data_IF_117386417652
#
_entry.id   IF_117386417652
#
_cell.length_a   1.000
_cell.length_b   1.000
_cell.length_c   1.000
_cell.angle_alpha   90.00
_cell.angle_beta   90.00
_cell.angle_gamma   90.00
#
_symmetry.space_group_name_H-M   'P 1'
#
loop_
_entity.id
_entity.type
_entity.pdbx_description
1 polymer ?
#
# COMPACT_ATOMS: atom_id res chain seq x y z
N UNK A 1 15.97 24.78 23.31
CA UNK A 1 14.78 24.61 22.72
C UNK A 1 14.46 23.32 22.12
N UNK A 2 12.95 22.66 22.82
CA UNK A 2 12.98 21.40 22.19
C UNK A 2 12.00 21.61 20.86
N UNK A 3 13.31 20.93 20.24
CA UNK A 3 12.94 20.97 18.23
C UNK A 3 11.28 20.15 17.90
N UNK A 4 10.30 20.82 18.30
CA UNK A 4 9.05 20.44 18.33
C UNK A 4 8.82 19.58 17.04
N UNK A 5 9.48 19.56 15.64
CA UNK A 5 9.18 19.02 13.90
C UNK A 5 9.94 18.04 14.08
N UNK A 6 10.93 17.66 15.60
CA UNK A 6 11.61 16.62 15.43
C UNK A 6 10.84 15.30 16.06
N UNK A 7 10.46 16.03 17.59
CA UNK A 7 9.63 15.18 18.32
C UNK A 7 8.19 14.81 17.41
N UNK A 8 7.60 15.63 16.72
CA UNK A 8 6.33 15.19 16.02
C UNK A 8 6.37 14.02 15.15
N UNK A 9 7.87 13.89 14.17
CA UNK A 9 7.94 13.01 13.16
C UNK A 9 8.39 11.66 13.91
N UNK A 10 8.93 11.66 14.77
CA UNK A 10 8.99 10.95 15.56
C UNK A 10 8.02 9.82 16.41
N UNK A 11 7.16 10.95 16.41
CA UNK A 11 5.80 10.37 17.58
C UNK A 11 5.04 9.84 16.13
N UNK A 12 4.78 10.50 15.38
CA UNK A 12 4.32 9.80 13.76
C UNK A 12 4.67 8.56 13.42
N UNK A 13 6.29 8.57 13.62
CA UNK A 13 6.40 6.84 13.27
C UNK A 13 6.24 6.01 14.56
N UNK A 14 6.41 6.38 15.44
CA UNK A 14 6.57 5.37 16.39
C UNK A 14 4.82 5.10 16.47
N UNK A 15 3.94 6.15 15.95
CA UNK A 15 2.16 5.50 15.62
C UNK A 15 2.12 4.54 14.68
N UNK A 16 2.69 4.88 13.94
CA UNK A 16 2.73 3.87 12.53
C UNK A 16 3.01 2.62 13.04
N UNK A 17 4.33 2.51 13.40
CA UNK A 17 5.04 1.18 13.61
C UNK A 17 4.00 0.73 14.97
N UNK A 18 3.54 0.90 15.65
CA UNK A 18 2.75 0.80 17.23
C UNK A 18 1.36 -0.09 16.12
N UNK A 19 0.71 0.83 15.10
CA UNK A 19 -0.40 0.12 14.46
C UNK A 19 0.06 -1.34 13.55
N UNK A 20 0.86 -1.15 13.37
CA UNK A 20 1.39 -1.97 12.39
C UNK A 20 2.03 -3.38 12.74
N UNK A 21 2.54 -3.01 13.57
CA UNK A 21 3.24 -4.16 14.40
C UNK A 21 2.32 -5.28 15.02
N UNK A 22 1.31 -5.11 15.84
CA UNK A 22 0.30 -5.93 15.80
C UNK A 22 -0.45 -6.70 15.04
N UNK A 23 -1.38 -5.57 14.15
CA UNK A 23 -2.03 -5.99 12.91
C UNK A 23 -1.37 -6.70 12.30
N UNK A 24 -0.12 -6.56 11.38
CA UNK A 24 0.48 -7.34 10.59
C UNK A 24 1.14 -9.68 11.46
N UNK A 25 0.77 -9.30 13.01
CA UNK A 25 1.03 -10.35 13.19
C UNK A 25 -0.47 -10.98 13.53
N UNK A 26 -1.59 -10.44 13.64
CA UNK A 26 -2.80 -10.86 13.58
C UNK A 26 -3.41 -11.52 12.31
N UNK A 27 -2.69 -10.57 11.32
CA UNK A 27 -3.30 -11.17 9.86
C UNK A 27 -2.52 -12.43 9.58
N UNK A 28 -0.85 -12.62 10.10
CA UNK A 28 -0.26 -13.24 9.47
C UNK A 28 -1.04 -14.75 10.38
N UNK A 29 -1.12 -14.87 11.80
CA UNK A 29 -2.11 -15.74 12.36
C UNK A 29 -2.83 -16.16 11.60
N UNK A 30 -3.91 -15.53 11.33
CA UNK A 30 -5.08 -15.81 10.18
C UNK A 30 -4.95 -15.94 9.13
N UNK A 31 -3.65 -15.54 8.37
CA UNK A 31 -3.49 -16.15 6.65
C UNK A 31 -3.32 -17.74 7.03
N UNK A 32 -2.03 -18.16 7.93
CA UNK A 32 -1.63 -19.20 7.95
C UNK A 32 -2.73 -20.32 8.60
N UNK A 33 -3.79 -19.95 9.32
CA UNK A 33 -5.12 -20.59 9.32
C UNK A 33 -5.96 -21.10 8.34
N UNK A 34 -6.16 -19.61 7.50
CA UNK A 34 -6.59 -19.92 6.36
C UNK A 34 -6.03 -20.82 5.44
N UNK A 35 -4.72 -20.64 4.82
CA UNK A 35 -3.97 -21.74 4.45
C UNK A 35 -4.21 -22.99 4.91
N UNK A 36 -3.98 -23.55 5.94
CA UNK A 36 -3.71 -25.31 6.89
C UNK A 36 -4.75 -25.37 6.30
N UNK A 37 -5.63 -25.03 7.00
CA UNK A 37 -7.78 -25.41 6.45
C UNK A 37 -7.89 -25.14 5.12
N UNK A 38 -7.69 -24.46 4.21
CA UNK A 38 -8.15 -24.17 2.68
C UNK A 38 -9.63 -23.35 3.19
N UNK A 39 -9.64 -22.47 4.56
CA UNK A 39 -10.82 -21.96 4.48
C UNK A 39 -10.71 -20.22 4.16
N UNK A 40 -11.53 -19.59 3.17
CA UNK A 40 -11.86 -18.69 2.40
C UNK A 40 -12.16 -17.73 3.43
N UNK A 41 -12.59 -18.05 4.50
CA UNK A 41 -12.72 -16.50 5.53
C UNK A 41 -11.88 -16.33 6.79
N UNK A 42 -11.44 -17.05 6.39
CA UNK A 42 -9.86 -16.89 7.75
C UNK A 42 -8.92 -15.98 6.87
N UNK A 43 -9.06 -15.95 5.48
CA UNK A 43 -7.95 -15.68 4.46
C UNK A 43 -8.51 -14.15 4.20
N UNK A 44 -9.87 -14.13 3.93
CA UNK A 44 -10.24 -13.07 3.80
C UNK A 44 -10.17 -12.24 5.01
N UNK A 45 -10.28 -12.69 6.11
CA UNK A 45 -10.32 -12.05 7.70
C UNK A 45 -8.51 -11.36 7.69
N UNK A 46 -7.36 -11.73 7.15
CA UNK A 46 -6.35 -11.92 7.10
C UNK A 46 -5.74 -10.10 6.35
N UNK A 47 -6.90 -9.93 4.74
CA UNK A 47 -6.51 -9.27 3.97
C UNK A 47 -7.47 -8.03 4.78
N UNK A 48 -8.27 -8.18 5.60
CA UNK A 48 -9.38 -6.91 5.87
C UNK A 48 -8.25 -6.41 7.04
N UNK A 49 -7.74 -7.32 8.39
CA UNK A 49 -7.04 -6.64 9.24
C UNK A 49 -5.86 -5.89 8.36
N UNK A 50 -5.41 -6.45 7.04
CA UNK A 50 -4.31 -5.62 6.73
C UNK A 50 -4.74 -4.36 5.69
N UNK A 51 -6.11 -3.94 5.44
CA UNK A 51 -7.08 -3.02 5.45
C UNK A 51 -7.02 -2.05 5.91
N UNK A 52 -7.84 -2.63 7.62
CA UNK A 52 -7.68 -1.98 8.38
C UNK A 52 -6.38 -1.44 8.76
N UNK A 53 -5.40 -1.86 8.86
CA UNK A 53 -3.98 -1.50 9.27
C UNK A 53 -3.76 -0.05 8.19
N UNK A 54 -4.00 -0.22 7.02
CA UNK A 54 -3.61 0.64 5.88
C UNK A 54 -4.90 1.91 5.91
N UNK A 55 -5.94 1.47 6.31
CA UNK A 55 -7.16 2.79 7.45
C UNK A 55 -6.36 3.36 8.46
N UNK A 56 -5.84 3.20 9.52
CA UNK A 56 -5.34 3.37 10.22
C UNK A 56 -4.32 4.47 10.41
N UNK A 57 -3.47 3.67 9.28
CA UNK A 57 -2.33 4.58 8.80
C UNK A 57 -2.78 6.08 7.98
N UNK A 58 -4.10 6.10 7.34
CA UNK A 58 -3.96 6.91 6.66
C UNK A 58 -4.94 8.02 7.90
N UNK A 59 -5.66 7.63 8.74
CA UNK A 59 -5.78 8.38 9.64
C UNK A 59 -5.36 9.51 10.57
N UNK A 60 -4.17 8.70 10.95
CA UNK A 60 -2.66 8.81 11.16
C UNK A 60 -2.23 10.10 10.81
N UNK A 61 -2.30 9.84 8.95
CA UNK A 61 -1.34 10.67 8.23
C UNK A 61 -2.50 12.09 8.15
N UNK A 62 -3.86 11.94 8.04
CA UNK A 62 -4.49 12.68 7.83
C UNK A 62 -4.96 13.55 10.05
N UNK A 63 -4.61 13.34 10.74
CA UNK A 63 -4.48 14.09 11.99
C UNK A 63 -3.84 14.36 12.03
N UNK A 64 -2.52 14.30 11.57
CA UNK A 64 -1.03 14.72 11.95
C UNK A 64 -0.27 16.03 10.76
N UNK A 65 -2.02 15.59 9.88
CA UNK A 65 -1.30 16.36 8.40
C UNK A 65 0.04 16.16 7.49
N UNK A 66 0.07 14.52 7.55
CA UNK A 66 1.64 14.07 7.21
C UNK A 66 0.82 13.48 5.80
N UNK A 67 1.43 12.76 4.90
CA UNK A 67 1.64 12.41 3.55
C UNK A 67 2.36 11.14 4.19
N UNK A 68 2.33 10.11 3.12
CA UNK A 68 3.14 9.02 2.85
C UNK A 68 4.83 9.09 2.71
N UNK A 69 5.50 8.55 3.45
CA UNK A 69 7.34 9.41 2.98
C UNK A 69 7.67 8.52 2.19
N UNK A 70 8.40 8.66 1.62
CA UNK A 70 9.30 7.95 -0.10
C UNK A 70 9.80 6.76 0.96
N UNK A 71 10.13 6.40 2.03
CA UNK A 71 11.13 5.48 2.22
C UNK A 71 9.54 4.15 2.86
N UNK A 72 8.63 4.53 3.22
CA UNK A 72 6.85 3.81 3.44
C UNK A 72 6.43 3.22 1.87
N UNK A 73 6.81 4.56 1.56
CA UNK A 73 6.02 3.96 -0.38
C UNK A 73 6.96 3.07 -0.96
N UNK A 74 8.21 3.51 -0.67
CA UNK A 74 9.80 2.31 -1.10
C UNK A 74 9.54 0.97 -0.73
N UNK A 75 9.39 1.00 0.87
CA UNK A 75 9.19 -0.36 1.24
C UNK A 75 7.86 -1.28 0.98
N UNK A 76 7.03 -0.84 0.93
CA UNK A 76 5.14 -0.62 0.96
C UNK A 76 5.39 -1.30 -0.72
N UNK A 77 5.69 -0.94 -1.77
CA UNK A 77 5.94 -1.30 -3.30
C UNK A 77 6.80 -2.46 -3.21
N UNK A 78 8.28 -2.64 -2.87
CA UNK A 78 9.29 -3.43 -2.81
C UNK A 78 8.43 -4.70 -2.19
N UNK A 79 8.17 -5.15 -0.85
CA UNK A 79 6.90 -6.20 -0.02
C UNK A 79 5.98 -6.19 -0.91
N UNK A 80 5.30 -5.59 -1.26
CA UNK A 80 4.25 -6.02 -2.23
C UNK A 80 4.03 -6.69 -3.85
N UNK A 81 5.51 -6.31 -4.30
CA UNK A 81 6.09 -6.74 -5.35
C UNK A 81 6.90 -8.33 -5.02
N UNK A 82 7.86 -8.51 -4.05
CA UNK A 82 8.46 -9.12 -3.78
C UNK A 82 7.03 -10.35 -3.03
N UNK A 83 5.83 -10.33 -2.58
CA UNK A 83 4.96 -10.96 -1.52
C UNK A 83 4.32 -11.34 -3.37
N UNK A 84 3.96 -10.66 -4.22
CA UNK A 84 2.82 -11.10 -5.20
C UNK A 84 4.10 -12.28 -6.22
N UNK A 85 5.22 -11.88 -6.30
CA UNK A 85 6.55 -12.91 -7.18
C UNK A 85 6.12 -13.83 -6.60
N UNK A 86 6.43 -14.01 -5.00
CA UNK A 86 6.45 -15.50 -4.40
C UNK A 86 5.16 -16.36 -4.67
N UNK A 87 3.84 -15.58 -4.31
CA UNK A 87 2.90 -15.96 -4.74
C UNK A 87 2.61 -16.68 -5.67
N UNK A 88 3.49 -16.30 -7.36
CA UNK A 88 2.87 -16.42 -8.72
C UNK A 88 3.88 -17.69 -8.69
N UNK A 89 5.33 -17.62 -8.40
CA UNK A 89 5.75 -18.22 -8.17
C UNK A 89 5.18 -20.04 -7.44
N UNK A 90 4.71 -19.42 -6.65
CA UNK A 90 3.70 -20.73 -5.62
C UNK A 90 2.52 -21.55 -6.38
N UNK A 91 2.35 -20.67 -6.87
CA UNK A 91 1.12 -21.10 -8.04
C UNK A 91 1.45 -21.68 -9.66
N UNK A 92 2.94 -21.67 -10.22
CA UNK A 92 3.58 -22.58 -11.46
C UNK A 92 4.38 -23.45 -10.67
N UNK A 93 4.71 -23.85 -9.60
CA UNK A 93 5.52 -24.86 -9.17
C UNK A 93 4.45 -26.01 -8.58
N UNK A 94 3.02 -25.30 -8.39
CA UNK A 94 2.12 -26.38 -7.46
C UNK A 94 1.26 -27.14 -8.73
N UNK A 95 1.42 -28.42 -8.91
CA UNK A 95 0.54 -29.29 -9.75
C UNK A 95 -0.94 -29.52 -9.02
N UNK A 96 -0.91 -29.15 -7.65
CA UNK A 96 -1.92 -29.66 -6.44
C UNK A 96 -3.35 -28.45 -6.94
N UNK A 97 -4.79 -29.27 -7.33
CA UNK A 97 -5.85 -29.12 -7.13
C UNK A 97 -6.01 -28.05 -5.52
N UNK A 98 -5.38 -28.35 -4.29
CA UNK A 98 -5.99 -27.72 -3.03
C UNK A 98 -5.14 -25.93 -3.72
N UNK A 99 -4.34 -26.03 -4.24
CA UNK A 99 -3.84 -24.85 -4.61
C UNK A 99 -4.12 -24.11 -5.83
N UNK A 100 -5.16 -24.52 -6.16
CA UNK A 100 -6.51 -23.83 -7.01
C UNK A 100 -7.26 -22.94 -6.58
N UNK A 101 -7.60 -23.73 -5.24
CA UNK A 101 -8.61 -23.34 -4.16
C UNK A 101 -8.06 -21.98 -3.01
N UNK A 102 -7.08 -22.15 -3.12
CA UNK A 102 -6.29 -20.80 -2.79
C UNK A 102 -5.71 -19.85 -3.43
N UNK A 103 -5.64 -19.70 -4.76
CA UNK A 103 -4.72 -18.99 -5.60
C UNK A 103 -6.29 -17.82 -5.85
N UNK A 104 -7.51 -18.42 -6.00
CA UNK A 104 -8.70 -17.36 -6.26
C UNK A 104 -8.60 -16.08 -4.87
N UNK A 105 -8.53 -16.49 -3.96
CA UNK A 105 -9.44 -15.39 -3.14
C UNK A 105 -7.84 -15.30 -2.39
N UNK A 106 -6.52 -15.34 -2.41
CA UNK A 106 -5.50 -14.45 -2.32
C UNK A 106 -4.99 -13.78 -3.66
N UNK A 107 -5.72 -13.94 -5.07
CA UNK A 107 -5.49 -12.87 -5.79
C UNK A 107 -6.72 -11.60 -5.49
N UNK A 108 -7.80 -11.95 -4.89
CA UNK A 108 -8.99 -11.03 -4.61
C UNK A 108 -7.94 -10.17 -3.83
N UNK A 109 -7.54 -10.71 -2.76
CA UNK A 109 -6.71 -10.26 -1.93
C UNK A 109 -6.04 -9.04 -2.27
N UNK A 110 -4.89 -9.76 -2.81
CA UNK A 110 -3.77 -8.73 -3.40
C UNK A 110 -4.50 -7.28 -4.39
N UNK A 111 -5.68 -7.82 -5.15
CA UNK A 111 -6.52 -7.04 -6.22
C UNK A 111 -6.77 -6.07 -5.25
N UNK A 112 -7.51 -5.81 -3.99
CA UNK A 112 -7.82 -5.55 -3.26
C UNK A 112 -7.32 -4.41 -2.41
N UNK A 113 -5.50 -4.66 -1.78
CA UNK A 113 -4.70 -3.78 -1.53
C UNK A 113 -4.05 -3.05 -2.80
N UNK A 114 -3.97 -3.23 -4.05
CA UNK A 114 -4.52 -2.27 -5.07
C UNK A 114 -5.39 -1.39 -5.38
N UNK A 115 -6.24 -1.31 -5.10
CA UNK A 115 -7.74 -1.08 -4.89
C UNK A 115 -7.79 0.22 -3.93
N UNK A 116 -7.40 -0.45 -3.10
CA UNK A 116 -7.13 0.49 -1.74
C UNK A 116 -6.49 1.68 -1.56
N UNK A 117 -5.18 1.88 -2.31
CA UNK A 117 -4.18 2.38 -2.42
C UNK A 117 -4.39 3.17 -3.59
N UNK A 118 -5.17 2.96 -5.35
CA UNK A 118 -6.15 3.68 -6.42
C UNK A 118 -7.01 4.38 -5.54
N UNK A 119 -7.74 3.96 -4.60
CA UNK A 119 -8.60 4.62 -4.37
C UNK A 119 -8.14 6.07 -2.86
N UNK A 120 -7.16 5.64 -2.30
CA UNK A 120 -6.56 7.08 -1.54
C UNK A 120 -5.68 7.47 -2.80
N UNK A 121 -5.11 7.54 -3.79
CA UNK A 121 -4.77 8.38 -4.37
C UNK A 121 -5.63 9.19 -5.30
N UNK A 122 -6.79 8.88 -5.74
CA UNK A 122 -8.01 9.72 -5.97
C UNK A 122 -8.20 10.36 -5.22
N UNK A 123 -9.41 10.29 -3.93
CA UNK A 123 -9.19 10.83 -2.49
C UNK A 123 -8.35 12.16 -2.63
N UNK A 124 -7.33 11.50 -2.08
CA UNK A 124 -6.05 12.69 -1.97
C UNK A 124 -5.75 13.43 -2.85
N UNK A 125 -5.36 13.58 -4.12
CA UNK A 125 -4.75 13.85 -5.37
C UNK A 125 -5.69 14.33 -6.40
N UNK A 126 -7.13 13.80 -6.42
CA UNK A 126 -7.72 13.63 -7.38
C UNK A 126 -7.60 12.85 -8.63
N UNK A 127 -8.38 12.50 -9.82
CA UNK A 127 -7.90 11.74 -10.55
C UNK A 127 -6.81 12.38 -11.85
N UNK A 128 -7.10 13.88 -11.81
CA UNK A 128 -5.98 14.19 -12.74
C UNK A 128 -4.88 14.95 -12.10
N UNK A 129 -4.16 15.38 -10.87
CA UNK A 129 -3.62 15.15 -10.33
C UNK A 129 -2.48 13.90 -10.10
N UNK A 130 -3.26 12.64 -9.70
CA UNK A 130 -2.98 11.80 -9.62
C UNK A 130 -1.48 11.54 -10.77
N UNK A 131 -2.68 11.46 -12.57
CA UNK A 131 -1.85 11.03 -13.41
C UNK A 131 -0.28 11.90 -13.42
N UNK A 132 -0.96 13.12 -12.99
CA UNK A 132 0.77 13.61 -13.23
C UNK A 132 1.70 13.65 -12.29
N UNK A 133 1.62 12.58 -11.07
CA UNK A 133 2.50 12.41 -9.85
C UNK A 133 2.92 11.18 -11.22
N UNK A 134 2.43 9.88 -11.88
CA UNK A 134 3.15 9.28 -12.18
C UNK A 134 3.65 9.48 -13.80
N UNK A 135 3.79 11.22 -14.19
CA UNK A 135 4.30 11.71 -15.12
C UNK A 135 5.70 11.60 -15.06
N UNK A 136 6.79 10.49 -15.26
CA UNK A 136 8.11 10.33 -14.92
C UNK A 136 8.77 10.69 -15.93
N UNK A 137 8.25 11.56 -17.56
CA UNK A 137 9.29 11.87 -18.28
C UNK A 137 9.04 13.48 -18.12
N UNK A 138 8.16 13.99 -17.90
CA UNK A 138 8.13 15.43 -16.72
C UNK A 138 8.87 15.41 -15.90
N UNK A 139 9.17 14.78 -14.48
CA UNK A 139 10.14 14.16 -13.71
C UNK A 139 11.32 14.39 -13.66
N UNK A 140 11.63 13.50 -14.59
CA UNK A 140 12.94 13.25 -14.89
C UNK A 140 13.37 14.14 -15.91
N UNK A 141 13.21 15.21 -16.62
CA UNK A 141 13.46 16.53 -17.64
C UNK A 141 14.18 17.51 -16.84
N UNK A 142 15.34 17.56 -17.12
CA UNK A 142 16.45 18.47 -16.36
C UNK A 142 16.31 19.46 -17.13
N UNK A 143 15.83 20.02 -17.85
CA UNK A 143 15.58 21.11 -18.33
C UNK A 143 14.36 22.26 -17.81
N UNK A 144 14.86 23.02 -17.70
CA UNK A 144 14.16 24.05 -16.59
C UNK A 144 12.98 24.81 -17.43
N UNK A 145 12.83 24.54 -18.42
CA UNK A 145 10.88 24.59 -19.17
C UNK A 145 10.24 23.95 -18.72
N UNK A 146 10.31 22.41 -18.54
CA UNK A 146 9.49 21.46 -17.73
C UNK A 146 8.49 21.98 -16.72
N UNK A 147 9.22 22.59 -15.78
CA UNK A 147 8.84 23.07 -14.40
C UNK A 147 7.45 24.14 -14.67
N UNK A 148 7.44 25.53 -16.09
CA UNK A 148 6.61 26.25 -16.47
C UNK A 148 5.33 25.50 -15.98
N UNK A 149 4.62 26.13 -15.96
CA UNK A 149 2.77 26.12 -15.42
C UNK A 149 2.48 26.00 -16.67
N UNK A 150 1.70 24.92 -17.52
CA UNK A 150 1.01 25.08 -18.76
C UNK A 150 -0.09 25.98 -18.73
N UNK A 151 0.06 27.56 -19.13
CA UNK A 151 -0.84 27.71 -19.82
C UNK A 151 -1.34 27.47 -20.80
N UNK A 152 -2.29 26.39 -21.06
CA UNK A 152 -2.98 25.95 -21.94
C UNK A 152 -3.12 27.03 -23.13
N UNK A 153 -2.30 26.91 -24.26
CA UNK A 153 -2.20 27.52 -25.23
C UNK A 153 -4.07 27.44 -25.52
N UNK A 154 -4.36 28.61 -25.59
CA UNK A 154 -5.96 29.29 -26.07
C UNK A 154 -5.22 30.09 -27.57
N UNK A 155 -5.84 29.77 -28.59
CA UNK A 155 -5.98 30.00 -29.73
C UNK A 155 -7.37 29.17 -30.27
#
# INVERSE_FOLDING_TARGET
MRNTKEDEKLNRHALVVAIWSPLIFVAAIALQIGIKFYNLTWIAAAFAIILIGFVCHLIVNAVLETEFTKGETALAAVCFTFVVIVFAAAGFISNNENVYLLILPMAVGFSSLIGAIIIYLLIMYGPRKSLEKFDVIRNNNARIASRLVHRGGRR
#
